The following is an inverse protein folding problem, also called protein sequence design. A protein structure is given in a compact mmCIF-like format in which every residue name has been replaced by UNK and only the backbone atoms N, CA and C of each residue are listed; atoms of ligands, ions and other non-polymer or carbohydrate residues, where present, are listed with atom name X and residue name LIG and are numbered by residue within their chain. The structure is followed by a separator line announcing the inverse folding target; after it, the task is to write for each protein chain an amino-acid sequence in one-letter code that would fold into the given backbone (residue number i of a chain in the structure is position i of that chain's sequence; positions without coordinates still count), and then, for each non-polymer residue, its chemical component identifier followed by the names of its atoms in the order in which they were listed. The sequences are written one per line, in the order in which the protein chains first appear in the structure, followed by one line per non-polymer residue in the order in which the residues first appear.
data_IF_173258010061
#
_entry.id   IF_173258010061
#
_cell.length_a   1.000
_cell.length_b   1.000
_cell.length_c   1.000
_cell.angle_alpha   90.00
_cell.angle_beta   90.00
_cell.angle_gamma   90.00
#
_symmetry.space_group_name_H-M   'P 1'
#
loop_
_entity.id
_entity.type
_entity.pdbx_description
1 polymer ?
#
# COMPACT_ATOMS: atom_id res chain seq x y z
N UNK A 1 8.00 2.85 11.71
CA UNK A 1 8.82 1.31 11.49
C UNK A 1 7.44 0.82 10.76
N UNK A 2 5.96 1.14 10.79
CA UNK A 2 5.30 -0.09 10.40
C UNK A 2 5.06 0.18 8.49
N UNK A 3 5.77 0.80 8.18
CA UNK A 3 5.76 1.07 6.70
C UNK A 3 6.53 -0.12 6.11
N UNK A 4 7.34 -0.43 6.45
CA UNK A 4 8.53 -1.61 6.50
C UNK A 4 8.16 -2.48 6.47
N UNK A 5 7.48 -2.72 7.64
CA UNK A 5 6.40 -3.94 7.81
C UNK A 5 5.48 -4.31 6.75
N UNK A 6 4.68 -3.33 6.68
CA UNK A 6 4.04 -3.53 5.85
C UNK A 6 4.39 -4.25 4.40
N UNK A 7 5.26 -3.20 4.31
CA UNK A 7 5.68 -3.64 2.69
C UNK A 7 6.34 -4.85 2.71
N UNK A 8 6.88 -5.63 3.44
CA UNK A 8 7.87 -6.34 3.41
C UNK A 8 6.97 -7.57 3.95
N UNK A 9 5.90 -7.86 4.95
CA UNK A 9 5.11 -8.75 4.97
C UNK A 9 4.14 -9.01 3.45
N UNK A 10 3.20 -7.83 3.30
CA UNK A 10 2.87 -8.38 1.98
C UNK A 10 3.69 -8.70 0.89
N UNK A 11 5.05 -8.40 0.63
CA UNK A 11 6.20 -9.50 -0.47
C UNK A 11 6.16 -10.64 -0.13
N UNK A 12 6.22 -10.98 0.94
CA UNK A 12 6.14 -12.58 1.90
C UNK A 12 4.35 -13.32 1.11
N UNK A 13 3.60 -12.22 1.44
CA UNK A 13 1.80 -12.50 0.84
C UNK A 13 2.05 -12.80 -0.23
N UNK A 14 3.11 -12.28 -1.35
CA UNK A 14 3.10 -12.44 -2.63
C UNK A 14 2.51 -11.25 -3.72
N UNK A 15 2.84 -10.20 -2.89
CA UNK A 15 2.34 -8.69 -3.54
C UNK A 15 3.35 -8.27 -4.17
N UNK A 16 3.06 -7.82 -5.42
CA UNK A 16 4.02 -7.36 -6.31
C UNK A 16 4.65 -6.36 -6.63
N UNK A 17 3.50 -5.45 -6.53
CA UNK A 17 3.67 -3.93 -6.65
C UNK A 17 2.35 -3.30 -5.65
N UNK A 18 2.80 -2.26 -5.28
CA UNK A 18 2.24 -1.38 -4.09
C UNK A 18 2.14 0.17 -4.37
N UNK A 19 0.90 0.37 -4.19
CA UNK A 19 0.47 2.21 -4.28
C UNK A 19 0.32 2.70 -2.96
N UNK A 20 0.95 3.69 -3.07
CA UNK A 20 0.84 4.27 -1.72
C UNK A 20 0.96 5.58 -1.88
N UNK A 21 -0.72 5.99 -1.07
CA UNK A 21 -1.18 7.25 -0.96
C UNK A 21 -0.87 7.93 0.25
N UNK A 22 -0.12 9.13 0.15
CA UNK A 22 0.75 9.66 1.44
C UNK A 22 0.21 11.09 1.39
N UNK A 23 -0.82 11.30 2.45
CA UNK A 23 -1.35 12.84 2.92
C UNK A 23 -0.11 13.56 3.72
N UNK A 24 0.09 12.59 4.82
CA UNK A 24 1.35 13.64 5.59
C UNK A 24 2.62 12.24 6.23
N UNK A 25 3.84 12.83 5.80
CA UNK A 25 5.05 11.99 5.95
C UNK A 25 6.29 12.89 6.50
N UNK A 26 6.66 12.05 7.70
CA UNK A 26 8.05 12.71 8.36
C UNK A 26 8.88 12.20 7.25
N UNK A 27 9.92 13.04 7.68
CA UNK A 27 11.35 12.86 6.68
C UNK A 27 12.08 11.79 7.09
N UNK A 28 12.20 10.79 7.92
CA UNK A 28 12.46 9.33 7.97
C UNK A 28 11.74 8.05 7.41
N UNK A 29 10.24 8.30 6.94
CA UNK A 29 9.56 7.39 6.31
C UNK A 29 9.34 8.08 5.23
N UNK A 30 9.64 9.05 4.52
CA UNK A 30 10.23 9.34 3.18
C UNK A 30 11.18 9.26 2.69
N UNK A 31 12.38 8.54 3.47
CA UNK A 31 13.71 8.25 3.10
C UNK A 31 13.32 7.20 2.52
N UNK A 32 12.64 6.14 3.52
CA UNK A 32 12.68 4.50 3.59
C UNK A 32 11.46 4.48 2.10
N UNK A 33 10.60 5.38 1.80
CA UNK A 33 9.48 4.95 0.63
C UNK A 33 10.29 5.52 -0.64
N UNK A 34 11.01 6.62 -0.56
CA UNK A 34 11.84 6.72 -2.10
C UNK A 34 12.58 5.51 -2.06
N UNK A 35 13.52 5.09 -1.24
CA UNK A 35 14.25 3.86 -1.47
C UNK A 35 13.68 2.76 -2.41
N UNK A 36 12.11 2.52 -1.71
CA UNK A 36 11.49 1.76 -2.30
C UNK A 36 10.92 1.73 -3.78
N UNK A 37 10.58 2.96 -4.17
CA UNK A 37 10.04 4.05 -5.35
C UNK A 37 10.90 3.79 -6.14
N UNK A 38 12.71 4.34 -6.08
CA UNK A 38 13.72 3.70 -6.51
C UNK A 38 13.73 2.43 -7.15
N UNK A 39 13.39 0.80 -6.27
CA UNK A 39 13.20 0.08 -6.97
C UNK A 39 12.47 -0.50 -7.44
N UNK A 40 11.20 0.29 -7.87
CA UNK A 40 10.21 0.05 -8.73
C UNK A 40 9.12 -0.88 -7.95
N UNK A 41 9.24 -0.84 -6.84
CA UNK A 41 8.74 -1.66 -5.35
C UNK A 41 7.24 -0.91 -5.33
N UNK A 42 7.53 0.18 -5.21
CA UNK A 42 6.38 0.96 -4.59
C UNK A 42 5.93 2.23 -5.74
N UNK A 43 4.49 3.00 -6.28
CA UNK A 43 4.00 4.02 -6.91
C UNK A 43 3.73 4.98 -5.49
N UNK A 44 4.39 6.00 -5.05
CA UNK A 44 3.61 7.25 -4.49
C UNK A 44 2.83 7.89 -5.01
N UNK A 45 1.78 8.50 -4.02
CA UNK A 45 0.71 9.59 -4.79
C UNK A 45 0.27 10.31 -3.10
N UNK A 46 1.03 11.69 -3.63
CA UNK A 46 0.95 12.38 -2.71
C UNK A 46 -0.43 13.11 -3.01
N UNK A 47 -1.16 13.04 -1.87
CA UNK A 47 -2.43 14.14 -1.73
C UNK A 47 -2.31 15.73 -1.51
N UNK A 48 -3.37 16.28 -1.94
CA UNK A 48 -2.97 17.70 -2.10
C UNK A 48 -3.52 18.38 -1.17
N UNK A 49 -2.63 19.51 -0.15
CA UNK A 49 -3.11 19.64 0.81
C UNK A 49 -4.07 20.98 0.26
N UNK A 50 -3.92 21.55 -0.59
CA UNK A 50 -4.68 22.40 -1.32
C UNK A 50 -6.27 22.45 -1.08
N UNK A 51 -6.57 21.06 -0.44
CA UNK A 51 -8.58 21.31 -0.57
C UNK A 51 -8.20 20.66 1.38
N UNK A 52 -8.91 21.57 2.07
CA UNK A 52 -8.99 21.14 3.86
C UNK A 52 -10.30 20.13 3.81
N UNK A 53 -9.62 18.89 3.57
CA UNK A 53 -10.57 17.83 3.67
C UNK A 53 -9.95 17.09 4.94
N UNK A 54 -11.28 16.09 5.80
CA UNK A 54 -10.83 15.92 6.80
C UNK A 54 -10.16 14.11 6.27
N UNK A 55 -9.59 13.77 7.17
CA UNK A 55 -8.70 12.44 6.69
C UNK A 55 -9.25 11.55 6.23
N UNK A 56 -10.41 11.17 6.73
CA UNK A 56 -11.60 10.22 5.91
C UNK A 56 -11.67 10.27 4.94
N UNK A 57 -11.72 11.79 4.40
CA UNK A 57 -12.13 11.72 2.76
C UNK A 57 -10.67 11.57 1.92
N UNK A 58 -9.82 11.74 1.91
CA UNK A 58 -8.51 11.40 1.80
C UNK A 58 -8.63 9.94 1.62
N UNK A 59 -8.36 9.29 2.85
CA UNK A 59 -8.98 7.84 2.62
C UNK A 59 -9.70 7.40 1.50
N UNK A 60 -11.25 8.05 1.14
CA UNK A 60 -11.95 7.76 0.12
C UNK A 60 -11.24 7.83 -1.29
N UNK A 61 -10.54 9.17 -1.13
CA UNK A 61 -10.07 9.31 -2.28
C UNK A 61 -8.69 8.42 -2.68
N UNK A 62 -7.86 8.22 -1.79
CA UNK A 62 -6.90 7.23 -2.20
C UNK A 62 -7.39 5.76 -2.14
N UNK A 63 -8.50 5.08 -1.71
CA UNK A 63 -9.37 3.70 -2.16
C UNK A 63 -9.88 3.48 -3.58
N UNK A 64 -10.25 5.16 -3.90
CA UNK A 64 -10.88 4.98 -5.35
C UNK A 64 -10.13 5.06 -6.41
N UNK A 65 -9.12 6.30 -6.54
CA UNK A 65 -8.01 5.99 -7.31
C UNK A 65 -7.12 4.71 -7.45
N UNK A 66 -6.96 4.15 -6.37
CA UNK A 66 -6.31 2.69 -6.25
C UNK A 66 -7.04 1.79 -7.07
N UNK A 67 -8.19 1.69 -6.72
CA UNK A 67 -9.25 0.83 -7.45
C UNK A 67 -9.27 0.87 -8.69
N UNK A 68 -9.24 2.45 -9.44
CA UNK A 68 -9.06 2.68 -10.86
C UNK A 68 -7.92 2.32 -11.27
N UNK A 69 -7.09 2.56 -10.75
CA UNK A 69 -5.46 2.13 -11.18
C UNK A 69 -5.36 0.36 -11.38
N UNK A 70 -5.88 -0.34 -10.04
CA UNK A 70 -4.96 -1.79 -9.79
C UNK A 70 -5.74 -2.26 -11.41
N UNK A 71 -7.24 -2.15 -11.38
CA UNK A 71 -8.44 -3.06 -12.30
C UNK A 71 -7.49 -3.47 -12.91
N UNK A 72 -6.45 -2.99 -13.87
CA UNK A 72 -5.73 -3.42 -15.41
C UNK A 72 -4.38 -4.27 -14.97
N UNK A 73 -4.12 -3.66 -13.80
CA UNK A 73 -2.76 -4.55 -13.54
C UNK A 73 -3.03 -5.33 -12.64
N UNK A 74 -3.62 -6.04 -11.71
CA UNK A 74 -3.80 -6.84 -10.64
C UNK A 74 -5.26 -7.78 -10.99
N UNK A 75 -4.68 -9.05 -11.15
CA UNK A 75 -6.29 -9.93 -10.51
C UNK A 75 -7.10 -9.68 -9.23
N UNK A 76 -6.21 -9.65 -8.44
CA UNK A 76 -6.82 -8.88 -7.34
C UNK A 76 -5.81 -7.90 -6.50
N UNK A 77 -6.85 -7.03 -5.58
CA UNK A 77 -6.29 -6.09 -4.76
C UNK A 77 -6.38 -6.44 -3.61
N UNK A 78 -5.49 -5.43 -2.25
CA UNK A 78 -5.80 -5.73 -1.11
C UNK A 78 -5.57 -3.96 -0.75
N UNK A 79 -6.53 -3.19 -0.19
CA UNK A 79 -6.55 -2.24 0.41
C UNK A 79 -6.07 -2.34 2.29
N UNK A 80 -5.64 -1.75 2.63
CA UNK A 80 -4.50 -1.82 4.40
C UNK A 80 -4.15 -0.89 4.45
N UNK A 81 -4.59 -0.43 6.19
CA UNK A 81 -4.13 0.30 6.55
C UNK A 81 -3.05 0.40 7.13
N UNK A 82 -1.92 1.01 7.83
CA UNK A 82 -0.19 0.79 7.95
C UNK A 82 -0.23 -0.28 9.04
N UNK A 83 -1.28 -0.34 10.01
CA UNK A 83 -1.01 -1.43 11.35
C UNK A 83 -1.93 -2.74 10.69
N UNK A 84 -2.47 -2.61 9.69
CA UNK A 84 -3.21 -4.20 9.50
C UNK A 84 -2.43 -5.17 8.73
N UNK A 85 -2.74 -6.48 9.46
CA UNK A 85 -1.81 -7.28 8.36
C UNK A 85 -2.57 -8.58 8.20
N UNK A 86 -2.63 -8.84 6.79
CA UNK A 86 -3.73 -9.84 6.55
C UNK A 86 -2.36 -11.54 6.29
N UNK A 87 -3.35 -12.70 7.09
CA UNK A 87 -1.79 -13.98 6.52
C UNK A 87 -3.30 -14.83 6.54
N UNK A 88 -3.35 -15.88 5.66
CA UNK A 88 -3.60 -17.18 6.44
C UNK A 88 -3.63 -17.75 7.65
N UNK A 89 -5.08 -18.92 8.02
CA UNK A 89 -4.99 -19.45 9.07
C UNK A 89 -4.25 -20.56 9.33
N UNK A 90 -3.23 -20.51 8.35
CA UNK A 90 -1.99 -21.86 8.13
C UNK A 90 -1.14 -21.14 7.58
N UNK A 91 0.14 -21.45 8.40
CA UNK A 91 1.06 -20.47 8.35
C UNK A 91 2.31 -20.80 7.02
N UNK A 92 1.93 -21.72 6.52
CA UNK A 92 2.79 -21.92 5.26
C UNK A 92 2.25 -21.86 3.95
N UNK A 93 0.87 -21.18 3.62
CA UNK A 93 0.53 -20.78 2.59
C UNK A 93 0.79 -19.40 2.44
N UNK A 94 1.53 -18.69 1.77
CA UNK A 94 0.71 -17.30 1.10
C UNK A 94 -0.87 -16.94 0.95
N UNK A 95 -0.98 -15.53 0.76
CA UNK A 95 -2.55 -14.90 0.03
C UNK A 95 -2.27 -14.97 -1.28
N UNK A 96 -1.30 -14.96 -1.90
CA UNK A 96 -1.32 -15.42 -3.65
C UNK A 96 -1.49 -16.84 -3.48
N UNK A 97 -1.01 -18.17 -3.01
CA UNK A 97 -1.34 -19.42 -3.36
C UNK A 97 -2.75 -19.11 -2.89
N UNK A 98 -3.13 -18.66 -1.81
CA UNK A 98 -4.52 -19.24 -1.55
C UNK A 98 -5.85 -18.72 -2.53
N UNK A 99 -5.12 -17.50 -3.34
CA UNK A 99 -6.31 -17.52 -3.94
C UNK A 99 -5.99 -17.80 -5.46
N UNK A 100 -4.91 -18.53 -5.82
CA UNK A 100 -4.71 -19.24 -6.80
C UNK A 100 -5.39 -20.37 -7.12
#
# INVERSE_FOLDING_TARGET
MLLVELIEHYKLQGVNHFYVYIKDIDDYSQKLIDDYAKNGEVETVHLSDKQHRIGKDWQLVGIKDCLHRSRYHSRYSIFADLDERIMTMTSNVSLAEYVT
#
